data_IF_834735412951
#
_entry.id   IF_834735412951
#
_cell.length_a   1.000
_cell.length_b   1.000
_cell.length_c   1.000
_cell.angle_alpha   90.00
_cell.angle_beta   90.00
_cell.angle_gamma   90.00
#
_symmetry.space_group_name_H-M   'P 1'
#
loop_
_entity.id
_entity.type
_entity.pdbx_description
1 polymer ?
#
# COMPACT_ATOMS: atom_id res chain seq x y z
N UNK A 1 17.07 0.74 7.86
CA UNK A 1 15.14 0.27 7.35
C UNK A 1 14.88 0.13 6.32
N UNK A 2 14.00 -0.87 5.85
CA UNK A 2 13.49 -1.04 4.46
C UNK A 2 12.94 -0.22 4.19
N UNK A 3 12.50 0.12 2.84
CA UNK A 3 11.62 0.79 2.06
C UNK A 3 10.09 0.45 2.27
N UNK A 4 9.17 1.05 1.95
CA UNK A 4 7.53 0.56 2.01
C UNK A 4 7.51 -0.55 1.27
N UNK A 5 7.97 -0.44 -0.16
CA UNK A 5 8.22 -1.73 -0.94
C UNK A 5 9.01 -2.98 -0.58
N UNK A 6 10.17 -2.41 -0.02
CA UNK A 6 11.14 -3.86 0.26
C UNK A 6 10.12 -4.13 1.67
N UNK A 7 9.51 -3.50 2.70
CA UNK A 7 8.90 -3.99 3.83
C UNK A 7 7.86 -4.93 2.96
N UNK A 8 6.72 -4.61 1.99
CA UNK A 8 5.83 -5.01 1.40
C UNK A 8 6.45 -6.58 0.93
N UNK A 9 7.66 -6.77 0.24
CA UNK A 9 7.83 -7.39 -0.56
C UNK A 9 8.47 -8.95 0.46
N UNK A 10 9.21 -8.61 1.65
CA UNK A 10 9.87 -9.45 2.18
C UNK A 10 8.29 -9.92 3.04
N UNK A 11 7.40 -9.27 4.09
CA UNK A 11 6.59 -9.82 4.34
C UNK A 11 5.65 -10.82 3.55
N UNK A 12 5.37 -10.51 2.02
CA UNK A 12 5.19 -11.99 1.21
C UNK A 12 5.76 -13.16 1.53
N UNK A 13 6.83 -12.44 1.12
CA UNK A 13 7.92 -13.76 0.45
C UNK A 13 8.38 -14.29 2.08
N UNK A 14 7.91 -13.88 3.49
CA UNK A 14 7.89 -14.81 4.48
C UNK A 14 6.85 -15.82 4.87
N UNK A 15 5.86 -15.25 4.43
CA UNK A 15 4.78 -16.22 4.13
C UNK A 15 4.76 -17.69 3.75
N UNK A 16 5.88 -17.39 2.77
CA UNK A 16 5.56 -18.58 1.48
C UNK A 16 6.85 -18.11 0.40
N UNK A 17 7.75 -18.69 -0.03
CA UNK A 17 8.31 -18.29 -1.57
C UNK A 17 7.29 -18.28 -2.66
N UNK A 18 8.06 -17.45 -3.22
CA UNK A 18 7.28 -16.23 -4.13
C UNK A 18 8.02 -16.03 -5.54
N UNK A 19 7.45 -16.21 -6.82
CA UNK A 19 8.14 -16.06 -7.90
C UNK A 19 7.63 -14.28 -8.21
N UNK A 20 8.42 -13.39 -8.98
CA UNK A 20 8.19 -11.56 -9.26
C UNK A 20 6.75 -11.55 -9.86
N UNK A 21 6.41 -12.72 -10.70
CA UNK A 21 4.76 -13.16 -11.45
C UNK A 21 3.59 -13.07 -10.10
N UNK A 22 3.82 -13.91 -9.32
CA UNK A 22 2.95 -14.46 -8.92
C UNK A 22 3.05 -13.30 -6.76
N UNK A 23 4.06 -12.65 -6.64
CA UNK A 23 3.70 -11.50 -6.16
C UNK A 23 3.77 -10.06 -6.89
N UNK A 24 3.06 -9.78 -8.18
CA UNK A 24 2.37 -9.17 -8.51
C UNK A 24 1.15 -9.48 -8.92
N UNK A 25 0.78 -10.80 -8.83
CA UNK A 25 -0.88 -11.26 -9.43
C UNK A 25 -1.50 -11.03 -8.04
N UNK A 26 -0.48 -11.58 -7.02
CA UNK A 26 -1.27 -11.32 -5.17
C UNK A 26 -1.48 -9.80 -4.98
N UNK A 27 -0.55 -8.67 -5.08
CA UNK A 27 -1.14 -7.47 -4.94
C UNK A 27 -2.15 -6.93 -5.42
N UNK A 28 -1.78 -7.48 -6.50
CA UNK A 28 -3.52 -7.00 -7.59
C UNK A 28 -4.75 -7.53 -6.86
N UNK A 29 -4.25 -8.98 -6.45
CA UNK A 29 -5.94 -9.97 -6.37
C UNK A 29 -6.65 -8.79 -5.12
N UNK A 30 -5.13 -8.50 -4.15
CA UNK A 30 -5.41 -7.71 -2.77
C UNK A 30 -5.95 -6.52 -3.22
N UNK A 31 -5.90 -5.60 -3.92
CA UNK A 31 -6.38 -4.38 -4.65
C UNK A 31 -5.64 -3.27 -4.23
N UNK A 32 -4.45 -3.61 -3.63
CA UNK A 32 -3.44 -2.93 -2.79
C UNK A 32 -2.72 -1.12 -3.23
N UNK A 33 -3.18 -1.38 -4.99
CA UNK A 33 -3.24 -0.08 -5.27
C UNK A 33 -3.99 1.20 -4.51
N UNK A 34 -4.66 1.06 -3.57
CA UNK A 34 -5.39 2.14 -3.46
C UNK A 34 -5.33 2.62 -1.86
N UNK A 35 -4.35 1.50 -1.53
CA UNK A 35 -3.58 2.03 -0.18
C UNK A 35 -2.01 1.74 -0.45
N UNK A 36 -1.88 1.41 -1.22
CA UNK A 36 -0.21 1.25 -1.36
C UNK A 36 0.17 1.24 -2.91
N UNK A 37 0.23 2.08 -3.49
CA UNK A 37 0.75 2.48 -5.02
C UNK A 37 1.94 2.03 -5.17
N UNK A 38 2.15 0.21 -5.69
CA UNK A 38 3.37 -0.31 -6.27
C UNK A 38 3.38 -0.63 -7.51
N UNK A 39 3.97 -0.19 -8.35
CA UNK A 39 3.73 -0.59 -10.06
C UNK A 39 4.70 -2.03 -10.13
N UNK A 40 4.05 -2.70 -10.87
CA UNK A 40 4.91 -3.99 -11.31
C UNK A 40 6.74 -3.73 -11.58
N UNK A 41 6.61 -2.52 -12.16
CA UNK A 41 8.40 -1.98 -12.32
C UNK A 41 9.10 -2.30 -11.15
N UNK A 42 8.46 -1.82 -10.11
CA UNK A 42 9.13 -1.46 -8.93
C UNK A 42 9.02 -2.55 -7.92
N UNK A 43 8.07 -3.22 -7.79
CA UNK A 43 8.72 -5.03 -7.71
C UNK A 43 9.81 -5.67 -8.06
N UNK A 44 10.15 -5.66 -9.27
CA UNK A 44 11.13 -6.22 -10.11
C UNK A 44 12.31 -5.35 -9.12
N UNK A 45 12.22 -4.02 -9.28
CA UNK A 45 13.49 -3.33 -9.09
C UNK A 45 13.39 -3.37 -7.46
N UNK A 46 12.43 -3.88 -6.84
CA UNK A 46 12.71 -4.27 -5.42
C UNK A 46 13.32 -5.39 -4.58
N UNK A 47 12.95 -6.31 -5.46
CA UNK A 47 13.57 -7.81 -5.37
C UNK A 47 14.69 -7.61 -6.27
N UNK A 48 15.70 -7.43 -7.19
CA UNK A 48 16.67 -7.12 -7.12
C UNK A 48 17.75 -5.97 -6.64
N UNK A 49 17.05 -5.16 -5.43
CA UNK A 49 17.89 -4.68 -4.53
C UNK A 49 18.13 -5.22 -3.82
N UNK A 50 16.67 -6.01 -3.26
CA UNK A 50 16.63 -7.18 -2.14
C UNK A 50 17.68 -7.82 -2.34
N UNK A 51 17.90 -8.78 -3.47
CA UNK A 51 18.77 -10.01 -3.42
C UNK A 51 20.14 -9.55 -3.70
N UNK A 52 20.55 -8.11 -3.97
CA UNK A 52 21.39 -7.60 -4.05
C UNK A 52 21.87 -7.35 -2.37
N UNK A 53 21.02 -7.26 -1.39
CA UNK A 53 21.45 -7.38 -0.05
C UNK A 53 21.83 -8.71 0.51
N UNK A 54 21.77 -9.20 0.10
CA UNK A 54 21.16 -10.76 0.68
C UNK A 54 20.15 -10.88 1.38
N UNK A 55 19.25 -10.12 1.17
CA UNK A 55 17.81 -10.35 1.96
C UNK A 55 16.97 -11.68 1.68
N UNK A 56 17.20 -11.67 0.23
CA UNK A 56 16.68 -13.09 -0.21
C UNK A 56 17.38 -13.71 -1.45
N UNK A 57 17.22 -14.81 -1.77
CA UNK A 57 18.19 -15.82 -2.14
C UNK A 57 16.70 -16.41 -3.07
N UNK A 58 17.12 -16.01 -4.79
CA UNK A 58 16.52 -16.49 -5.84
C UNK A 58 17.27 -18.10 -6.09
N UNK A 59 16.10 -18.74 -6.52
CA UNK A 59 16.37 -20.11 -7.29
C UNK A 59 16.01 -20.45 -8.24
N UNK A 60 16.19 -20.62 -9.36
CA UNK A 60 15.47 -21.29 -10.50
C UNK A 60 14.98 -22.44 -10.49
N UNK A 61 13.53 -22.30 -10.63
CA UNK A 61 12.56 -23.70 -10.73
C UNK A 61 12.56 -24.13 -12.44
N UNK A 62 12.64 -25.15 -12.61
CA UNK A 62 12.58 -25.59 -14.03
C UNK A 62 11.34 -26.31 -13.78
N UNK A 63 10.27 -26.44 -14.42
CA UNK A 63 9.10 -27.01 -14.52
C UNK A 63 8.64 -27.26 -15.69
N UNK A 64 9.13 -28.23 -16.33
CA UNK A 64 8.89 -28.80 -17.48
C UNK A 64 9.15 -28.03 -18.75
N UNK A 65 8.50 -28.02 -19.73
CA UNK A 65 8.69 -26.91 -20.67
C UNK A 65 8.26 -25.66 -20.71
N UNK A 66 7.89 -24.94 -19.34
CA UNK A 66 7.53 -23.67 -19.49
C UNK A 66 8.86 -22.83 -18.99
N UNK A 67 8.99 -21.54 -19.45
CA UNK A 67 9.87 -20.77 -18.91
C UNK A 67 10.91 -20.80 -17.59
N UNK A 68 12.10 -20.74 -17.54
CA UNK A 68 12.73 -20.89 -16.07
C UNK A 68 12.03 -19.53 -15.00
N UNK A 69 11.56 -20.13 -14.22
CA UNK A 69 11.12 -18.98 -13.24
C UNK A 69 12.03 -19.33 -11.74
N UNK A 70 12.04 -17.59 -11.53
CA UNK A 70 13.01 -17.62 -9.91
C UNK A 70 12.35 -17.65 -9.02
N UNK A 71 12.54 -18.49 -7.63
CA UNK A 71 11.72 -18.54 -7.10
C UNK A 71 12.07 -17.80 -5.20
N UNK A 72 11.81 -16.75 -4.86
CA UNK A 72 12.78 -15.58 -3.89
C UNK A 72 12.33 -16.93 -2.82
N UNK A 73 12.62 -16.99 -1.65
CA UNK A 73 13.20 -17.41 -0.48
C UNK A 73 13.90 -15.90 0.47
N UNK A 74 13.64 -15.48 1.50
CA UNK A 74 13.81 -14.78 2.28
C UNK A 74 15.23 -15.23 3.37
N UNK A 75 16.15 -14.66 3.28
CA UNK A 75 17.36 -15.03 4.06
C UNK A 75 17.14 -14.87 5.86
N UNK A 76 18.16 -15.42 6.51
CA UNK A 76 18.22 -15.09 7.92
C UNK A 76 18.40 -13.53 8.40
N UNK A 77 19.40 -13.09 7.05
CA UNK A 77 19.73 -11.72 7.09
C UNK A 77 18.63 -10.81 6.96
N UNK A 78 17.82 -11.15 5.83
CA UNK A 78 16.32 -10.99 5.28
C UNK A 78 15.60 -10.34 6.54
N UNK A 79 15.12 -11.61 7.23
CA UNK A 79 14.22 -11.99 8.34
C UNK A 79 14.54 -10.86 9.51
N UNK A 80 15.90 -10.69 9.94
CA UNK A 80 16.13 -10.07 11.03
C UNK A 80 15.96 -8.75 10.65
N UNK A 81 16.18 -7.93 9.45
CA UNK A 81 15.79 -6.44 8.81
C UNK A 81 14.62 -6.17 8.80
N UNK A 82 13.74 -7.15 8.43
CA UNK A 82 12.53 -7.04 7.74
C UNK A 82 11.57 -7.14 9.44
N UNK A 83 12.06 -8.13 10.38
CA UNK A 83 11.63 -8.06 12.23
C UNK A 83 11.92 -6.50 12.76
N UNK A 84 13.33 -6.32 12.18
CA UNK A 84 13.28 -4.87 13.18
C UNK A 84 12.77 -3.50 12.24
N UNK A 85 12.63 -3.37 11.14
CA UNK A 85 11.83 -2.75 10.34
C UNK A 85 10.66 -2.38 11.05
N UNK A 86 9.88 -3.80 10.92
CA UNK A 86 8.36 -3.98 11.91
C UNK A 86 8.79 -3.48 12.80
N UNK A 87 9.08 -3.39 14.14
CA UNK A 87 9.68 -2.93 15.20
C UNK A 87 9.26 -1.33 15.51
N UNK A 88 10.49 -1.33 14.51
CA UNK A 88 10.81 0.28 14.61
C UNK A 88 9.68 1.22 13.92
N UNK A 89 9.06 1.23 13.19
CA UNK A 89 7.99 1.28 12.33
C UNK A 89 6.41 1.78 13.26
N UNK A 90 6.55 0.44 14.20
CA UNK A 90 5.36 0.36 14.83
C UNK A 90 5.23 1.70 15.91
N UNK A 91 6.81 2.28 16.28
CA UNK A 91 6.91 3.07 17.19
C UNK A 91 7.08 4.50 16.74
N UNK A 92 7.03 4.48 15.21
CA UNK A 92 6.92 5.70 15.08
C UNK A 92 5.17 5.98 14.32
N UNK A 93 5.26 7.30 14.24
CA UNK A 93 3.75 8.28 13.83
C UNK A 93 4.18 8.78 12.56
N UNK A 94 4.53 8.08 11.25
CA UNK A 94 4.40 8.62 9.96
C UNK A 94 3.01 9.37 9.42
N UNK A 95 2.53 10.18 9.33
CA UNK A 95 1.20 9.84 8.78
C UNK A 95 1.59 12.06 7.74
N UNK A 96 1.15 10.66 6.28
CA UNK A 96 1.56 11.09 5.28
C UNK A 96 0.40 12.14 4.63
N UNK A 97 -0.11 13.16 5.63
CA UNK A 97 -0.95 13.61 5.33
C UNK A 97 -1.04 15.66 5.26
N UNK A 98 -0.09 15.37 5.57
CA UNK A 98 0.85 16.78 5.07
C UNK A 98 0.81 17.82 4.06
N UNK A 99 1.13 17.11 3.30
CA UNK A 99 0.74 17.66 1.79
C UNK A 99 -0.45 18.41 1.70
N UNK A 100 -1.56 17.39 1.75
CA UNK A 100 -2.97 17.84 1.60
C UNK A 100 -3.68 18.71 2.77
N UNK A 101 -3.12 18.59 3.84
CA UNK A 101 -3.20 19.41 5.17
C UNK A 101 -2.79 20.73 4.67
N UNK A 102 -1.57 21.20 4.18
CA UNK A 102 -1.06 22.64 3.66
C UNK A 102 -1.73 23.26 2.32
N UNK A 103 -1.96 22.21 1.42
CA UNK A 103 -2.86 22.58 0.18
C UNK A 103 -4.40 23.41 0.85
N UNK A 104 -4.77 22.10 2.38
CA UNK A 104 -6.42 23.17 2.20
C UNK A 104 -5.90 24.54 3.20
N UNK A 105 -5.20 24.39 3.85
CA UNK A 105 -5.15 25.47 4.58
C UNK A 105 -4.79 26.74 3.87
N UNK A 106 -4.55 26.45 2.84
CA UNK A 106 -3.88 27.93 1.71
C UNK A 106 -5.29 27.61 0.54
N UNK A 107 -6.10 26.73 0.46
CA UNK A 107 -7.21 26.75 -0.45
C UNK A 107 -8.39 28.49 -0.77
N UNK A 108 -8.14 28.98 0.26
CA UNK A 108 -8.31 30.53 0.25
C UNK A 108 -7.41 31.27 -0.76
N UNK A 109 -6.28 30.94 -1.22
CA UNK A 109 -5.47 31.80 -2.32
C UNK A 109 -6.06 31.16 -3.67
N UNK A 110 -6.44 30.32 -3.90
CA UNK A 110 -7.45 29.62 -5.36
C UNK A 110 -8.51 31.09 -5.49
N UNK A 111 -8.86 30.91 -6.68
CA UNK A 111 -10.36 31.80 -7.51
C UNK A 111 -11.05 31.27 -6.28
N UNK A 112 -12.06 31.43 -5.91
CA UNK A 112 -13.37 31.27 -5.16
C UNK A 112 -14.01 30.17 -6.04
N UNK A 113 -14.44 30.74 -7.09
CA UNK A 113 -15.01 29.10 -8.50
C UNK A 113 -14.38 27.90 -8.08
N UNK A 114 -12.82 28.07 -8.35
CA UNK A 114 -12.05 26.80 -8.30
C UNK A 114 -12.11 26.05 -6.70
N UNK A 115 -12.30 26.49 -6.08
CA UNK A 115 -12.01 25.71 -4.85
C UNK A 115 -13.09 24.60 -4.33
N UNK A 116 -14.24 25.00 -4.84
CA UNK A 116 -15.37 24.45 -4.83
C UNK A 116 -15.71 22.79 -5.80
N UNK A 117 -14.99 23.87 -7.19
CA UNK A 117 -14.76 22.64 -8.08
C UNK A 117 -13.70 21.41 -7.70
N UNK A 118 -12.63 22.11 -7.14
CA UNK A 118 -11.67 21.15 -6.58
C UNK A 118 -11.71 19.91 -5.33
N UNK A 119 -13.23 20.82 -4.31
CA UNK A 119 -12.83 20.03 -3.68
C UNK A 119 -14.12 19.05 -3.30
N UNK A 120 -14.80 19.40 -4.58
CA UNK A 120 -16.04 18.14 -5.76
C UNK A 120 -15.08 17.11 -6.29
N UNK A 121 -14.02 17.22 -7.10
CA UNK A 121 -13.00 16.96 -7.51
C UNK A 121 -12.49 15.66 -6.41
N UNK A 122 -11.93 16.18 -5.15
CA UNK A 122 -11.10 15.44 -3.89
C UNK A 122 -12.21 14.50 -4.01
N UNK A 123 -13.71 15.11 -3.36
CA UNK A 123 -14.54 14.31 -2.92
C UNK A 123 -14.94 12.75 -4.20
N UNK A 124 -14.75 13.04 -5.19
CA UNK A 124 -14.59 11.67 -6.04
C UNK A 124 -13.41 10.92 -5.86
N UNK A 125 -12.28 11.34 -5.70
CA UNK A 125 -11.54 10.34 -5.70
C UNK A 125 -11.51 9.70 -4.48
N UNK A 126 -11.93 10.48 -3.43
CA UNK A 126 -11.83 10.06 -1.80
C UNK A 126 -12.44 8.36 -2.19
N UNK A 127 -13.87 8.91 -2.48
CA UNK A 127 -14.87 7.92 -3.32
C UNK A 127 -14.33 6.64 -3.98
N UNK A 128 -13.56 6.99 -4.95
CA UNK A 128 -12.87 6.07 -5.47
C UNK A 128 -11.97 5.12 -4.70
N UNK A 129 -11.34 6.08 -3.71
CA UNK A 129 -10.33 5.25 -2.94
C UNK A 129 -11.08 4.29 -1.82
N UNK A 130 -12.13 4.76 -1.51
CA UNK A 130 -12.86 4.08 -0.55
C UNK A 130 -13.56 2.55 -1.17
N UNK A 131 -14.19 3.07 -2.14
CA UNK A 131 -14.32 1.55 -3.14
C UNK A 131 -13.72 0.97 -3.38
N UNK A 132 -12.62 1.15 -3.89
CA UNK A 132 -11.20 0.32 -4.13
C UNK A 132 -10.98 -0.23 -3.00
N UNK A 133 -10.50 0.05 -2.10
CA UNK A 133 -10.24 -0.69 -0.41
C UNK A 133 -11.30 -1.73 0.13
N UNK A 134 -12.39 -1.27 0.00
CA UNK A 134 -13.68 -2.03 0.12
C UNK A 134 -13.54 -3.50 -0.78
N UNK A 135 -13.24 -3.43 -2.17
CA UNK A 135 -13.32 -4.08 -3.04
C UNK A 135 -11.88 -5.60 -2.33
N UNK A 136 -11.38 -5.04 -1.86
CA UNK A 136 -10.45 -6.19 -1.00
C UNK A 136 -11.22 -6.98 -0.13
N UNK A 137 -12.42 -6.58 0.84
CA UNK A 137 -12.96 -6.88 2.01
C UNK A 137 -13.97 -8.06 1.21
N UNK A 138 -13.77 -9.28 1.27
CA UNK A 138 -14.85 -10.42 0.77
C UNK A 138 -15.20 -11.26 2.09
N UNK A 139 -15.82 -11.89 2.21
CA UNK A 139 -15.98 -13.40 3.24
C UNK A 139 -15.36 -14.30 3.12
N UNK A 140 -15.28 -14.20 1.67
CA UNK A 140 -14.18 -15.53 1.62
C UNK A 140 -13.01 -15.37 1.83
N UNK A 141 -12.15 -14.09 1.94
CA UNK A 141 -10.64 -13.29 1.84
C UNK A 141 -10.62 -13.21 3.38
N UNK A 142 -11.59 -12.84 4.09
CA UNK A 142 -11.49 -12.21 5.36
C UNK A 142 -11.34 -13.88 6.26
N UNK A 143 -12.04 -14.92 5.77
CA UNK A 143 -11.78 -16.61 6.05
C UNK A 143 -10.58 -17.46 6.08
N UNK A 144 -9.78 -16.51 5.04
CA UNK A 144 -7.99 -17.06 4.11
C UNK A 144 -7.48 -16.41 5.12
N UNK A 145 -7.36 -15.13 5.51
CA UNK A 145 -6.16 -14.33 5.81
C UNK A 145 -6.31 -14.05 7.43
N UNK A 146 -4.98 -13.69 7.73
CA UNK A 146 -4.67 -13.27 9.13
C UNK A 146 -5.83 -12.07 10.05
N UNK A 147 -6.02 -12.34 10.56
CA UNK A 147 -7.16 -11.00 11.62
C UNK A 147 -6.56 -10.20 11.55
N UNK A 148 -5.15 -9.82 11.63
CA UNK A 148 -4.28 -8.50 11.50
C UNK A 148 -4.84 -7.42 10.07
N UNK A 149 -4.92 -8.66 9.19
CA UNK A 149 -4.82 -8.32 7.94
C UNK A 149 -6.21 -7.56 7.47
N UNK A 150 -7.35 -7.84 8.28
CA UNK A 150 -8.81 -7.49 7.94
C UNK A 150 -8.84 -6.36 9.13
N UNK A 151 -8.24 -6.19 9.98
CA UNK A 151 -7.88 -5.14 10.85
C UNK A 151 -7.53 -3.44 10.10
N UNK A 152 -6.25 -4.21 9.62
CA UNK A 152 -5.58 -3.42 9.18
C UNK A 152 -6.30 -2.53 7.63
N UNK A 153 -7.25 -3.54 6.93
CA UNK A 153 -7.70 -2.81 6.04
C UNK A 153 -9.27 -2.11 6.14
N UNK A 154 -9.88 -2.60 7.57
CA UNK A 154 -10.76 -1.46 8.04
C UNK A 154 -9.75 -0.17 8.33
N UNK A 155 -8.77 -0.18 9.20
CA UNK A 155 -8.22 1.22 9.81
C UNK A 155 -7.44 1.86 8.23
N UNK A 156 -7.53 1.31 7.16
CA UNK A 156 -7.44 1.83 6.16
C UNK A 156 -8.57 2.54 4.92
N UNK A 157 -9.80 2.09 5.65
CA UNK A 157 -11.22 2.51 5.05
C UNK A 157 -11.51 3.43 6.07
N UNK A 158 -11.48 3.45 7.43
CA UNK A 158 -11.34 4.85 8.17
C UNK A 158 -10.41 6.00 8.41
N UNK A 159 -9.20 6.06 7.86
CA UNK A 159 -8.38 6.76 7.11
C UNK A 159 -9.25 7.74 6.12
N UNK A 160 -9.51 7.17 5.12
CA UNK A 160 -10.56 7.82 4.02
C UNK A 160 -11.64 8.20 4.88
N UNK A 161 -12.49 7.78 5.48
CA UNK A 161 -13.94 7.85 6.20
C UNK A 161 -13.49 9.37 6.82
N UNK A 162 -12.11 9.79 7.27
CA UNK A 162 -11.90 10.43 8.05
C UNK A 162 -11.40 11.69 7.10
N UNK A 163 -10.35 11.89 6.09
CA UNK A 163 -10.54 12.55 4.93
C UNK A 163 -11.72 13.01 4.01
N UNK A 164 -12.97 12.13 3.60
CA UNK A 164 -14.37 12.24 3.18
C UNK A 164 -14.95 13.76 4.14
N UNK A 165 -14.78 13.15 5.91
CA UNK A 165 -15.72 14.27 6.78
C UNK A 165 -14.70 15.70 6.46
N UNK A 166 -13.05 15.37 6.86
CA UNK A 166 -12.70 16.66 6.78
C UNK A 166 -12.94 17.36 5.30
N UNK A 167 -12.61 16.58 4.31
CA UNK A 167 -13.48 17.61 3.16
C UNK A 167 -15.04 18.32 3.10
N UNK A 168 -15.76 17.62 3.31
CA UNK A 168 -16.85 18.21 3.84
C UNK A 168 -16.72 19.35 4.76
N UNK A 169 -15.84 19.27 5.82
CA UNK A 169 -15.73 20.60 6.69
C UNK A 169 -15.20 21.63 5.43
N UNK A 170 -14.16 21.46 4.49
CA UNK A 170 -13.88 22.74 4.03
C UNK A 170 -15.02 23.14 2.99
N UNK A 171 -15.72 21.64 2.66
CA UNK A 171 -16.71 22.72 1.64
C UNK A 171 -17.37 23.43 2.49
N UNK A 172 -18.05 23.17 3.59
CA UNK A 172 -18.76 24.33 4.47
C UNK A 172 -18.14 25.51 5.32
N UNK A 173 -16.80 25.69 5.25
CA UNK A 173 -16.03 26.79 5.06
C UNK A 173 -15.89 28.25 4.12
N UNK A 174 -15.70 27.15 2.69
CA UNK A 174 -15.92 27.77 1.42
C UNK A 174 -17.58 28.51 0.79
N UNK A 175 -18.66 28.39 1.89
CA UNK A 175 -20.04 28.65 1.68
C UNK A 175 -20.19 30.02 2.58
N UNK A 176 -19.66 30.15 3.45
CA UNK A 176 -19.72 31.53 3.96
C UNK A 176 -19.07 32.79 3.49
#
# INVERSE_FOLDING_TARGET
>A
MLSKSATMLLGLITHQPLNAYEIVKTLDYMNIKYWFNIGTSTVYATIKTLEKKQYLVGEIQKDGNMPDKTVYSITEQGKAVFLETLRTSFLKFDYDTNIFSITAFFLDCLPEKEQKTLLEQRMTVLQEYLAGIQKQHTEEWEKQVNPYHVANLQRMTDIVLAEISGTERLFKATTK
#
